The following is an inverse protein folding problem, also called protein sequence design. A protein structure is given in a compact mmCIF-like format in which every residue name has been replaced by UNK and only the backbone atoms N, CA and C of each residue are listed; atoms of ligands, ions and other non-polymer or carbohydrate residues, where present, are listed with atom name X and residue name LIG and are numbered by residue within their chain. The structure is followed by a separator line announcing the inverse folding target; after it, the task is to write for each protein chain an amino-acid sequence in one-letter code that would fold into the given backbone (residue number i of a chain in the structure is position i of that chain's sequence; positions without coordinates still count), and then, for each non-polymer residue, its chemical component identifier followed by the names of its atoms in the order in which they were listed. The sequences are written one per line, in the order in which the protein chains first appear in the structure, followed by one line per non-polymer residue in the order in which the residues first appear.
data_IF_070585234120
#
_entry.id   IF_070585234120
#
_cell.length_a   1.000
_cell.length_b   1.000
_cell.length_c   1.000
_cell.angle_alpha   90.00
_cell.angle_beta   90.00
_cell.angle_gamma   90.00
#
_symmetry.space_group_name_H-M   'P 1'
#
loop_
_entity.id
_entity.type
_entity.pdbx_description
1 polymer ?
#
# COMPACT_ATOMS: atom_id res chain seq x y z
N UNK A 1 10.47 10.89 0.58
CA UNK A 1 9.90 9.72 1.70
C UNK A 1 9.11 10.30 2.67
N UNK A 2 7.88 9.84 2.43
CA UNK A 2 6.73 10.06 3.22
C UNK A 2 6.49 9.43 4.71
N UNK A 3 6.19 9.57 5.86
CA UNK A 3 5.78 8.64 6.42
C UNK A 3 3.93 8.87 6.88
N UNK A 4 2.96 8.09 6.87
CA UNK A 4 1.39 8.50 7.02
C UNK A 4 0.79 8.25 8.42
N UNK A 5 -0.25 9.17 9.12
CA UNK A 5 -0.74 8.77 9.99
C UNK A 5 -2.36 9.09 9.91
N UNK A 6 -2.86 8.25 10.28
CA UNK A 6 -4.49 8.33 10.50
C UNK A 6 -5.38 8.40 11.96
N UNK A 7 -5.85 9.06 11.95
CA UNK A 7 -6.63 9.14 13.78
C UNK A 7 -8.35 9.43 13.06
N UNK A 8 -8.83 9.35 13.97
CA UNK A 8 -10.19 9.03 13.63
C UNK A 8 -11.48 8.92 14.93
N UNK A 9 -12.40 9.22 14.90
CA UNK A 9 -13.37 8.95 15.72
C UNK A 9 -13.66 7.54 16.11
N UNK A 10 -13.67 7.18 16.96
CA UNK A 10 -14.11 5.94 17.32
C UNK A 10 -13.66 5.26 19.10
N UNK A 11 -14.06 4.09 19.44
CA UNK A 11 -13.98 3.90 21.05
C UNK A 11 -12.81 3.54 21.14
N UNK A 12 -11.58 4.17 21.22
CA UNK A 12 -10.62 3.75 21.64
C UNK A 12 -10.32 2.75 23.18
N UNK A 13 -11.04 3.43 24.43
CA UNK A 13 -11.56 2.97 25.48
C UNK A 13 -11.78 1.75 25.44
N UNK A 14 -13.20 1.40 24.75
CA UNK A 14 -13.94 -0.09 24.50
C UNK A 14 -13.20 -0.85 23.80
N UNK A 15 -11.80 -0.76 23.15
CA UNK A 15 -11.23 -1.62 22.93
C UNK A 15 -11.19 -2.33 21.07
N UNK A 16 -11.73 -0.57 20.54
CA UNK A 16 -11.92 -0.87 19.31
C UNK A 16 -10.62 -1.29 18.73
N UNK A 17 -10.26 -2.31 18.11
CA UNK A 17 -9.01 -2.55 17.72
C UNK A 17 -8.87 -1.51 16.27
N UNK A 18 -8.11 -0.39 16.36
CA UNK A 18 -7.37 0.06 14.49
C UNK A 18 -6.98 -1.19 13.65
N UNK A 19 -8.06 -1.16 12.62
CA UNK A 19 -7.59 -1.67 11.57
C UNK A 19 -7.53 -1.63 10.11
N UNK A 20 -7.00 -2.02 9.51
CA UNK A 20 -6.49 -1.60 8.36
C UNK A 20 -7.81 -1.72 7.29
N UNK A 21 -8.96 -2.54 7.67
CA UNK A 21 -9.85 -2.29 7.40
C UNK A 21 -10.96 -1.20 6.84
N UNK A 22 -10.93 -0.51 8.50
CA UNK A 22 -11.62 0.94 9.52
C UNK A 22 -11.17 2.19 8.82
N UNK A 23 -10.05 1.93 8.43
CA UNK A 23 -8.93 3.25 7.82
C UNK A 23 -9.40 3.25 6.61
N UNK A 24 -9.36 1.76 5.91
CA UNK A 24 -9.47 2.35 4.64
C UNK A 24 -11.04 2.71 3.72
N UNK A 25 -11.97 2.24 4.89
CA UNK A 25 -13.44 2.69 4.90
C UNK A 25 -13.70 4.40 4.85
N UNK A 26 -13.22 4.58 5.78
CA UNK A 26 -13.21 5.93 6.26
C UNK A 26 -12.31 6.53 5.44
N UNK A 27 -11.09 6.17 4.78
CA UNK A 27 -10.50 7.05 3.99
C UNK A 27 -11.26 7.04 2.33
N UNK A 28 -11.75 6.13 1.91
CA UNK A 28 -12.82 6.15 0.95
C UNK A 28 -13.74 6.89 0.76
N UNK A 29 -14.45 6.45 2.11
CA UNK A 29 -15.91 7.95 2.90
C UNK A 29 -15.39 9.29 2.28
N UNK A 30 -14.61 10.15 3.10
CA UNK A 30 -14.45 10.56 3.35
C UNK A 30 -13.14 11.74 3.23
N UNK A 31 -12.29 10.97 2.38
CA UNK A 31 -10.73 11.77 2.19
C UNK A 31 -10.67 11.48 0.59
N UNK A 32 -11.50 10.37 -0.17
CA UNK A 32 -11.58 10.19 -1.65
C UNK A 32 -12.51 10.33 -2.14
N UNK A 33 -13.49 10.76 -1.42
CA UNK A 33 -15.22 11.73 -2.05
C UNK A 33 -14.67 12.89 -1.62
N UNK A 34 -16.01 13.63 -2.18
CA UNK A 34 -16.54 14.71 -1.89
C UNK A 34 -16.34 15.25 -0.02
N UNK A 35 -15.24 15.83 0.35
CA UNK A 35 -14.58 16.30 1.35
C UNK A 35 -15.75 17.43 2.55
N UNK A 36 -16.16 17.00 3.27
CA UNK A 36 -17.35 17.19 4.24
C UNK A 36 -16.76 18.33 5.63
N UNK A 37 -17.54 18.64 5.94
CA UNK A 37 -16.90 19.50 7.28
C UNK A 37 -16.60 18.62 8.45
N UNK A 38 -15.06 19.05 9.24
CA UNK A 38 -14.76 18.22 10.21
C UNK A 38 -15.58 18.13 11.23
N UNK A 39 -16.09 16.77 11.63
CA UNK A 39 -16.19 16.73 13.12
C UNK A 39 -15.85 17.39 14.26
N UNK A 40 -16.57 18.12 15.42
CA UNK A 40 -16.21 18.72 16.23
C UNK A 40 -14.94 18.33 17.21
N UNK A 41 -14.92 17.55 17.37
CA UNK A 41 -13.76 16.13 17.63
C UNK A 41 -12.38 16.16 16.53
N UNK A 42 -12.36 16.22 15.53
CA UNK A 42 -11.63 15.65 14.54
C UNK A 42 -10.86 17.12 14.56
N UNK A 43 -11.82 18.42 14.52
CA UNK A 43 -11.75 19.75 14.72
C UNK A 43 -10.74 19.74 15.71
N UNK A 44 -10.91 19.79 16.75
CA UNK A 44 -10.28 20.27 18.13
C UNK A 44 -8.85 19.89 17.78
N UNK A 45 -9.17 18.39 17.69
CA UNK A 45 -7.44 17.45 17.38
C UNK A 45 -6.61 18.24 16.35
N UNK A 46 -6.97 18.32 15.31
CA UNK A 46 -6.36 18.90 13.69
C UNK A 46 -5.79 20.49 14.67
N UNK A 47 -6.67 21.34 15.29
CA UNK A 47 -6.20 22.42 15.90
C UNK A 47 -5.08 22.36 17.07
N UNK A 48 -5.33 21.16 17.50
CA UNK A 48 -3.99 20.44 18.91
C UNK A 48 -2.69 20.02 18.05
N UNK A 49 -3.23 19.49 16.83
CA UNK A 49 -1.43 18.96 16.06
C UNK A 49 -1.21 20.50 15.82
N UNK A 50 -1.70 21.42 15.07
CA UNK A 50 -1.43 22.78 14.42
C UNK A 50 -0.69 23.32 15.26
N UNK A 51 -1.35 23.48 17.02
CA UNK A 51 -0.41 24.17 17.99
C UNK A 51 0.68 23.79 18.21
N UNK A 52 1.23 22.49 17.77
CA UNK A 52 2.39 21.42 18.19
C UNK A 52 3.29 22.01 16.46
N UNK A 53 2.56 22.12 15.73
CA UNK A 53 3.33 21.43 14.46
C UNK A 53 2.52 22.52 13.42
N UNK A 54 3.38 23.85 13.38
CA UNK A 54 2.11 24.67 12.85
C UNK A 54 1.84 24.06 11.32
N UNK A 55 0.32 24.54 10.90
CA UNK A 55 -0.14 24.40 9.49
C UNK A 55 0.17 25.34 8.72
N UNK A 56 1.43 25.34 8.66
CA UNK A 56 2.02 26.57 7.67
C UNK A 56 2.52 25.54 6.00
N UNK A 57 3.23 26.61 4.88
CA UNK A 57 4.10 26.00 4.17
C UNK A 57 5.22 26.44 4.28
N UNK A 58 5.91 26.42 5.47
CA UNK A 58 7.53 26.43 5.74
C UNK A 58 8.06 25.23 6.01
N UNK A 59 9.20 25.22 5.52
CA UNK A 59 10.19 24.03 5.05
C UNK A 59 10.53 23.51 6.72
N UNK A 60 10.17 24.19 7.49
CA UNK A 60 10.44 23.67 9.20
C UNK A 60 8.84 22.76 9.84
N UNK A 61 8.03 22.73 8.79
CA UNK A 61 7.34 22.10 8.67
C UNK A 61 7.22 20.64 8.56
N UNK A 62 6.72 19.41 9.54
CA UNK A 62 6.60 18.23 9.17
C UNK A 62 5.84 17.46 8.32
N UNK A 63 5.24 18.39 8.01
CA UNK A 63 4.48 17.77 7.08
C UNK A 63 4.38 18.31 5.43
N UNK A 64 4.45 16.43 4.94
CA UNK A 64 4.57 16.45 3.22
C UNK A 64 3.57 16.86 2.06
N UNK A 65 2.72 16.40 2.29
CA UNK A 65 1.26 16.96 1.81
C UNK A 65 0.25 17.65 2.43
N UNK A 66 0.74 18.98 3.16
CA UNK A 66 -0.26 20.14 3.50
C UNK A 66 0.04 19.51 5.04
N UNK A 67 -0.79 20.14 6.01
CA UNK A 67 -0.71 19.94 7.43
C UNK A 67 -2.44 19.62 7.32
N UNK A 68 -2.41 19.82 8.82
CA UNK A 68 -3.53 18.96 9.77
C UNK A 68 -4.97 19.30 9.15
N UNK A 69 -5.18 20.72 8.83
CA UNK A 69 -6.34 21.58 8.79
C UNK A 69 -6.75 20.97 6.88
N UNK A 70 -6.30 20.96 6.52
CA UNK A 70 -6.39 20.33 4.80
C UNK A 70 -6.44 18.93 4.44
N UNK A 71 -6.34 18.33 5.74
CA UNK A 71 -6.31 16.69 5.78
C UNK A 71 -7.25 16.11 6.63
N UNK A 72 -8.26 16.47 6.84
CA UNK A 72 -9.57 16.19 7.56
C UNK A 72 -10.71 16.50 7.16
N UNK A 73 -11.61 15.55 6.88
CA UNK A 73 -13.04 15.35 6.67
C UNK A 73 -13.55 14.64 7.21
N UNK A 74 -14.76 15.00 7.83
CA UNK A 74 -15.99 14.41 8.64
C UNK A 74 -14.99 13.57 9.83
N UNK A 75 -15.47 12.49 10.33
CA UNK A 75 -14.75 11.59 12.11
C UNK A 75 -13.28 10.78 11.43
N UNK A 76 -12.50 11.40 10.52
CA UNK A 76 -11.32 11.25 9.91
C UNK A 76 -10.08 12.50 9.67
N UNK A 77 -8.89 12.22 10.02
CA UNK A 77 -8.17 13.22 9.89
C UNK A 77 -6.46 11.95 9.61
N UNK A 78 -6.17 12.33 8.39
CA UNK A 78 -4.74 11.76 7.53
C UNK A 78 -3.67 13.35 7.38
N UNK A 79 -2.81 12.65 7.43
CA UNK A 79 -1.14 13.36 7.85
C UNK A 79 -0.22 12.48 7.11
N UNK A 80 0.12 12.80 6.06
CA UNK A 80 2.02 12.63 5.08
C UNK A 80 2.51 13.66 6.11
N UNK A 81 3.79 12.55 6.48
CA UNK A 81 5.01 13.98 7.63
C UNK A 81 6.38 13.23 6.79
N UNK A 82 6.75 13.86 6.82
CA UNK A 82 8.64 13.94 5.93
C UNK A 82 9.19 13.13 7.08
N UNK A 83 9.88 11.43 6.18
CA UNK A 83 10.18 10.19 6.99
C UNK A 83 11.10 10.83 8.44
N UNK A 84 11.88 11.84 7.82
CA UNK A 84 12.65 12.22 9.38
C UNK A 84 12.32 12.65 10.19
N UNK A 85 11.40 12.99 10.33
CA UNK A 85 10.46 13.50 11.29
C UNK A 85 9.07 13.09 12.10
N UNK A 86 8.89 11.54 11.56
CA UNK A 86 8.09 10.20 11.60
C UNK A 86 7.58 9.87 13.16
N UNK A 87 9.29 9.81 13.57
CA UNK A 87 9.20 9.18 14.92
C UNK A 87 8.65 10.48 16.12
N UNK A 88 9.06 11.30 15.90
CA UNK A 88 8.78 12.79 16.68
C UNK A 88 7.32 12.99 16.22
N UNK A 89 6.95 12.84 15.15
CA UNK A 89 5.71 12.60 15.08
C UNK A 89 4.21 12.26 15.53
N UNK A 90 4.65 10.87 15.56
CA UNK A 90 3.94 10.00 15.81
C UNK A 90 3.58 10.06 17.39
N UNK A 91 5.12 9.65 18.19
CA UNK A 91 4.73 10.02 19.79
C UNK A 91 3.94 11.57 20.11
N UNK A 92 3.59 12.51 19.46
CA UNK A 92 2.82 13.82 19.36
C UNK A 92 1.66 12.86 19.37
N UNK A 93 1.42 12.84 17.70
CA UNK A 93 0.15 12.11 17.15
C UNK A 93 -0.73 11.42 17.81
N UNK A 94 -0.33 10.42 18.34
CA UNK A 94 -0.55 9.31 19.41
C UNK A 94 -1.39 9.37 20.56
N UNK A 95 -0.46 10.65 20.99
CA UNK A 95 -0.75 11.02 22.53
C UNK A 95 -1.82 12.43 22.53
N UNK A 96 -1.72 12.81 21.59
CA UNK A 96 -3.06 14.13 21.20
C UNK A 96 -4.21 13.49 21.00
N UNK A 97 -4.11 12.09 19.96
CA UNK A 97 -5.33 10.97 20.06
C UNK A 97 -5.99 10.37 21.24
N UNK A 98 -4.99 10.29 21.91
CA UNK A 98 -5.55 9.51 23.57
C UNK A 98 -6.32 10.41 23.59
N UNK A 99 -5.53 11.90 24.18
CA UNK A 99 -5.85 12.88 24.72
C UNK A 99 -7.18 13.53 24.55
N UNK A 100 -7.32 13.12 23.03
CA UNK A 100 -9.01 13.61 22.53
C UNK A 100 -10.42 12.15 22.57
N UNK A 101 -9.81 10.86 22.71
CA UNK A 101 -10.94 9.96 23.07
C UNK A 101 -10.65 9.72 21.85
N UNK A 102 -9.72 9.35 20.66
CA UNK A 102 -9.57 9.40 19.22
C UNK A 102 -8.84 8.05 19.19
N UNK A 103 -9.17 7.08 17.62
CA UNK A 103 -8.24 6.21 17.63
C UNK A 103 -7.19 6.62 16.17
N UNK A 104 -6.02 6.28 17.03
CA UNK A 104 -4.58 6.04 16.22
C UNK A 104 -4.31 5.20 15.29
N UNK A 105 -3.80 5.04 14.36
CA UNK A 105 -3.16 4.26 13.49
C UNK A 105 -1.96 4.81 12.79
N UNK A 106 -1.50 3.59 12.32
CA UNK A 106 -0.11 4.33 11.77
C UNK A 106 0.00 2.53 10.40
N UNK A 107 -0.42 3.32 9.38
CA UNK A 107 -0.71 2.04 8.55
C UNK A 107 0.53 1.01 8.28
N UNK A 108 1.93 2.00 8.25
CA UNK A 108 2.90 1.25 7.91
C UNK A 108 3.37 0.69 8.89
N UNK A 109 2.63 0.15 10.46
CA UNK A 109 2.95 -0.96 11.14
C UNK A 109 1.21 -1.55 11.15
N UNK A 110 0.36 -1.39 10.81
CA UNK A 110 -0.84 -2.17 11.02
C UNK A 110 -0.17 -3.50 10.55
N UNK A 111 -1.20 -4.69 11.38
CA UNK A 111 -0.79 -6.13 10.91
C UNK A 111 -1.17 -6.05 9.22
N UNK A 112 -0.70 -6.28 7.97
CA UNK A 112 -1.22 -6.71 7.52
C UNK A 112 -2.18 -8.02 7.60
N UNK A 113 -3.80 -7.78 6.97
CA UNK A 113 -4.67 -8.40 7.23
C UNK A 113 -4.18 -9.88 7.41
N UNK A 114 -4.91 -11.04 8.10
CA UNK A 114 -5.23 -12.35 8.10
C UNK A 114 -5.19 -13.07 6.51
N UNK A 115 -4.23 -13.67 6.22
CA UNK A 115 -4.43 -13.46 4.70
C UNK A 115 -5.28 -14.61 4.44
N UNK A 116 -6.82 -14.17 4.04
CA UNK A 116 -7.43 -15.20 3.55
C UNK A 116 -7.04 -16.36 2.56
N UNK A 117 -6.87 -17.30 3.01
CA UNK A 117 -6.69 -18.71 1.85
C UNK A 117 -7.15 -18.07 0.65
N UNK A 118 -6.73 -17.96 -0.72
CA UNK A 118 -7.58 -17.61 -1.86
C UNK A 118 -7.89 -16.31 -1.81
N UNK A 119 -6.98 -14.98 -1.48
CA UNK A 119 -7.23 -13.90 -1.80
C UNK A 119 -5.64 -13.37 -2.76
N UNK A 120 -5.99 -13.12 -4.17
CA UNK A 120 -4.75 -12.26 -4.88
C UNK A 120 -3.83 -11.18 -3.88
N UNK A 121 -2.50 -11.47 -4.53
CA UNK A 121 -2.19 -10.17 -3.65
C UNK A 121 -0.87 -9.48 -4.79
N UNK A 122 -0.34 -8.40 -4.92
CA UNK A 122 0.66 -7.79 -5.78
C UNK A 122 1.93 -7.28 -4.61
N UNK A 123 2.97 -7.83 -4.40
CA UNK A 123 3.82 -7.67 -3.74
C UNK A 123 5.01 -7.29 -4.63
N UNK A 124 6.01 -6.07 -4.36
CA UNK A 124 6.62 -5.62 -4.73
C UNK A 124 8.12 -5.03 -3.78
N UNK A 125 9.03 -4.14 -4.39
CA UNK A 125 10.31 -3.43 -3.54
C UNK A 125 9.59 -2.29 -2.60
N UNK A 126 8.30 -1.99 -2.88
CA UNK A 126 7.38 -0.94 -1.77
C UNK A 126 7.01 -1.32 -0.57
N UNK A 127 6.57 -3.14 -0.67
CA UNK A 127 5.86 -3.85 0.24
C UNK A 127 4.37 -4.61 -0.29
N UNK A 128 3.61 -5.26 0.54
CA UNK A 128 2.43 -5.60 -0.66
C UNK A 128 1.30 -4.95 -0.58
N UNK A 129 0.74 -4.85 -1.56
CA UNK A 129 -0.65 -3.89 -2.12
C UNK A 129 -2.10 -5.34 -2.46
N UNK A 130 -3.11 -4.10 -2.57
CA UNK A 130 -4.10 -5.31 -3.64
C UNK A 130 -3.94 -4.96 -4.84
N UNK A 131 -4.86 -5.74 -5.69
CA UNK A 131 -4.77 -5.57 -7.06
C UNK A 131 -5.24 -3.88 -7.52
N UNK A 132 -3.78 -3.95 -8.47
CA UNK A 132 -4.63 -2.35 -9.04
C UNK A 132 -5.41 -2.55 -10.17
N UNK A 133 -6.39 -1.11 -9.94
CA UNK A 133 -7.04 -1.15 -11.58
C UNK A 133 -6.42 -0.99 -12.14
N UNK A 134 -5.02 -0.14 -12.89
CA UNK A 134 -4.42 -0.39 -13.52
C UNK A 134 -3.03 -1.11 -13.73
N UNK A 135 -3.33 -2.04 -14.35
CA UNK A 135 -2.01 -3.10 -14.64
C UNK A 135 -0.69 -2.34 -15.39
N UNK A 136 -0.88 -1.75 -16.50
CA UNK A 136 -0.09 -1.02 -17.17
C UNK A 136 0.53 0.22 -16.70
N UNK A 137 -0.10 0.83 -15.78
CA UNK A 137 0.61 2.25 -15.19
C UNK A 137 1.38 1.51 -13.93
N UNK A 138 0.83 0.91 -13.28
CA UNK A 138 1.70 0.32 -12.05
C UNK A 138 2.92 -0.73 -11.92
N UNK A 139 2.44 -1.46 -13.24
CA UNK A 139 4.03 -2.11 -13.82
C UNK A 139 5.42 -1.56 -14.25
N UNK A 140 4.42 -0.64 -14.83
CA UNK A 140 5.56 0.76 -15.23
C UNK A 140 6.40 1.40 -14.33
N UNK A 141 5.79 2.10 -13.26
CA UNK A 141 6.51 2.13 -12.33
C UNK A 141 7.41 1.54 -11.71
N UNK A 142 6.53 0.33 -11.36
CA UNK A 142 7.23 -0.74 -10.52
C UNK A 142 8.79 -1.08 -11.07
N UNK A 143 8.45 -1.64 -12.21
CA UNK A 143 9.85 -2.04 -13.57
C UNK A 143 10.21 -1.30 -13.69
N UNK A 144 10.49 0.30 -13.62
CA UNK A 144 11.36 1.19 -14.46
C UNK A 144 12.52 1.03 -13.97
N UNK A 145 12.65 1.14 -12.27
CA UNK A 145 13.94 0.96 -11.75
C UNK A 145 14.37 -0.32 -11.54
N UNK A 146 16.14 -0.15 -12.03
CA UNK A 146 16.52 -1.42 -11.68
C UNK A 146 16.48 -2.16 -10.78
N UNK A 147 16.97 -3.85 -10.82
CA UNK A 147 16.11 -4.26 -9.45
C UNK A 147 14.70 -4.28 -9.15
N UNK A 148 13.97 -3.61 -9.69
CA UNK A 148 12.48 -3.78 -9.49
C UNK A 148 11.63 -4.88 -9.73
N UNK A 149 10.76 -5.17 -9.22
CA UNK A 149 10.23 -6.48 -8.93
C UNK A 149 8.53 -6.25 -8.58
N UNK A 150 8.13 -7.15 -9.48
CA UNK A 150 6.39 -7.14 -8.61
C UNK A 150 6.57 -8.81 -8.61
N UNK A 151 5.78 -9.22 -8.45
CA UNK A 151 5.16 -10.39 -7.40
C UNK A 151 3.71 -10.52 -6.97
N UNK A 152 3.08 -11.83 -8.30
CA UNK A 152 1.29 -11.75 -7.97
C UNK A 152 1.69 -13.36 -7.65
N UNK A 153 0.77 -12.97 -6.19
CA UNK A 153 0.16 -14.46 -5.39
C UNK A 153 -1.28 -14.73 -5.54
N UNK A 154 -1.50 -15.71 -6.17
CA UNK A 154 -2.54 -16.28 -6.76
C UNK A 154 -3.98 -16.83 -5.10
N UNK A 155 -3.30 -16.67 -4.52
CA UNK A 155 -3.80 -17.56 -3.01
C UNK A 155 -4.17 -18.85 -2.77
N UNK A 156 -3.49 -18.97 -4.21
CA UNK A 156 -3.19 -20.68 -4.32
C UNK A 156 -2.09 -21.33 -3.95
N UNK A 157 -2.12 -22.43 -3.07
CA UNK A 157 -0.77 -22.80 -2.51
C UNK A 157 0.06 -22.99 -3.53
N UNK A 158 1.31 -22.39 -2.99
CA UNK A 158 2.58 -22.16 -4.00
C UNK A 158 2.46 -21.84 -5.61
N UNK A 159 1.28 -21.06 -5.69
CA UNK A 159 1.36 -20.27 -6.76
C UNK A 159 1.54 -18.78 -7.13
N UNK A 160 2.07 -18.37 -8.05
CA UNK A 160 2.57 -16.95 -8.40
C UNK A 160 3.33 -17.03 -9.57
N UNK A 161 3.16 -15.59 -9.92
CA UNK A 161 3.89 -14.94 -11.27
C UNK A 161 4.49 -14.19 -11.06
N UNK A 162 5.73 -13.48 -11.27
CA UNK A 162 6.87 -12.28 -11.03
C UNK A 162 7.20 -11.66 -12.16
N UNK A 163 7.26 -10.70 -12.26
CA UNK A 163 8.46 -10.02 -12.91
C UNK A 163 9.71 -8.96 -12.49
N UNK A 164 10.73 -9.22 -13.08
CA UNK A 164 12.04 -8.44 -12.66
C UNK A 164 12.23 -7.76 -13.42
N UNK A 165 13.24 -6.81 -13.17
CA UNK A 165 14.18 -5.79 -14.41
C UNK A 165 15.39 -5.65 -14.24
N UNK A 166 16.27 -6.93 -14.42
CA UNK A 166 17.51 -7.20 -14.53
C UNK A 166 18.36 -6.70 -14.91
N UNK A 167 19.06 -5.01 -14.67
CA UNK A 167 19.75 -4.44 -15.55
C UNK A 167 19.55 -3.79 -16.88
N UNK A 168 17.49 -3.97 -17.04
CA UNK A 168 16.95 -3.64 -18.08
C UNK A 168 16.33 -4.71 -18.94
N UNK A 169 16.71 -5.69 -18.39
CA UNK A 169 16.35 -6.99 -19.07
C UNK A 169 14.90 -7.52 -18.19
N UNK A 170 13.61 -7.34 -18.68
CA UNK A 170 12.69 -7.86 -17.81
C UNK A 170 12.50 -9.79 -17.99
N UNK A 171 12.87 -9.83 -16.91
CA UNK A 171 12.75 -11.36 -16.69
C UNK A 171 11.34 -11.19 -16.26
N UNK A 172 10.32 -12.78 -16.92
CA UNK A 172 8.99 -12.95 -16.61
C UNK A 172 9.04 -14.27 -15.35
N UNK A 173 8.87 -14.70 -14.50
CA UNK A 173 8.54 -15.93 -14.03
C UNK A 173 6.89 -16.46 -13.53
N UNK A 174 6.73 -17.84 -13.99
CA UNK A 174 5.45 -18.39 -12.95
C UNK A 174 5.82 -19.52 -12.34
N UNK A 175 5.04 -19.46 -11.26
CA UNK A 175 4.76 -20.91 -10.53
C UNK A 175 3.75 -21.42 -10.27
N UNK A 176 3.04 -22.36 -10.72
CA UNK A 176 2.07 -22.82 -10.27
C UNK A 176 1.87 -24.30 -9.48
N UNK A 177 1.33 -24.52 -8.54
CA UNK A 177 1.45 -25.28 -7.20
C UNK A 177 2.11 -25.88 -7.16
N UNK A 178 3.56 -25.89 -7.63
CA UNK A 178 4.97 -26.98 -7.67
C UNK A 178 5.68 -26.38 -7.55
N UNK A 179 7.29 -26.80 -6.96
CA UNK A 179 8.39 -26.43 -7.94
C UNK A 179 9.13 -26.80 -9.54
N UNK A 180 8.13 -28.07 -9.78
CA UNK A 180 8.20 -28.82 -11.21
C UNK A 180 7.75 -27.74 -12.00
N UNK A 181 6.72 -26.99 -11.43
CA UNK A 181 5.88 -26.51 -12.27
C UNK A 181 6.55 -24.93 -12.00
N UNK A 182 7.53 -24.44 -12.24
CA UNK A 182 8.41 -23.04 -12.06
C UNK A 182 9.09 -22.92 -13.42
N UNK A 183 8.48 -21.83 -14.41
CA UNK A 183 8.92 -21.19 -15.29
C UNK A 183 9.48 -19.57 -15.84
N UNK A 184 10.19 -19.69 -16.49
CA UNK A 184 10.68 -18.43 -16.37
C UNK A 184 10.92 -17.89 -18.11
N UNK A 185 11.27 -16.55 -18.61
CA UNK A 185 11.62 -16.08 -20.04
C UNK A 185 12.03 -15.08 -19.83
N UNK A 186 13.43 -14.35 -20.23
CA UNK A 186 13.74 -13.84 -20.36
C UNK A 186 13.97 -12.13 -21.83
N UNK A 187 13.71 -11.11 -21.49
CA UNK A 187 13.53 -10.56 -22.68
C UNK A 187 12.21 -10.26 -23.43
N UNK A 188 11.46 -10.03 -22.28
CA UNK A 188 9.90 -9.39 -22.78
C UNK A 188 9.71 -8.29 -22.19
N UNK A 189 9.03 -7.75 -23.17
CA UNK A 189 8.59 -6.49 -23.11
C UNK A 189 7.22 -6.66 -21.91
N UNK A 190 7.42 -4.84 -21.76
CA UNK A 190 6.66 -4.38 -20.42
C UNK A 190 5.22 -4.71 -21.02
N UNK A 191 4.79 -4.84 -21.97
CA UNK A 191 3.27 -4.66 -22.09
C UNK A 191 2.72 -6.51 -22.32
N UNK A 192 3.28 -7.16 -22.68
CA UNK A 192 3.05 -8.87 -22.27
C UNK A 192 3.79 -8.96 -20.48
N UNK A 193 4.25 -8.68 -19.74
CA UNK A 193 4.63 -8.65 -18.69
C UNK A 193 3.28 -8.45 -17.60
N UNK A 194 2.72 -6.92 -18.27
CA UNK A 194 1.63 -6.36 -17.91
C UNK A 194 0.35 -7.60 -17.69
N UNK A 195 0.13 -7.65 -19.40
CA UNK A 195 -0.61 -8.66 -19.90
C UNK A 195 -0.52 -10.53 -18.74
N UNK A 196 0.51 -10.70 -18.67
CA UNK A 196 0.85 -11.27 -18.05
C UNK A 196 0.24 -11.86 -16.53
N UNK A 197 0.63 -10.61 -15.48
CA UNK A 197 0.48 -10.36 -14.22
C UNK A 197 -1.35 -10.25 -14.11
N UNK A 198 -1.54 -9.65 -15.00
CA UNK A 198 -3.30 -9.09 -14.67
C UNK A 198 -4.09 -10.46 -14.83
N UNK A 199 -3.42 -11.76 -16.60
CA UNK A 199 -3.80 -12.51 -16.41
C UNK A 199 -3.68 -13.52 -15.63
N UNK A 200 -2.83 -14.02 -14.98
CA UNK A 200 -2.50 -14.80 -13.38
C UNK A 200 -3.58 -14.04 -12.34
N UNK A 201 -3.45 -13.01 -12.27
CA UNK A 201 -4.12 -12.20 -10.83
C UNK A 201 -5.80 -12.90 -11.12
N UNK A 202 -6.17 -13.29 -12.36
CA UNK A 202 -7.85 -13.30 -12.71
C UNK A 202 -7.18 -14.87 -13.15
N UNK A 203 -6.89 -15.72 -12.94
CA UNK A 203 -6.70 -17.43 -12.58
C UNK A 203 -6.82 -17.34 -14.71
N UNK A 204 -6.05 -16.67 -15.58
CA UNK A 204 -5.70 -17.02 -16.74
C UNK A 204 -4.24 -17.48 -17.19
N UNK A 205 -4.15 -18.46 -18.25
CA UNK A 205 -3.37 -18.54 -18.59
C UNK A 205 -2.83 -18.71 -20.18
N UNK A 206 -3.50 -17.95 -20.53
CA UNK A 206 -3.12 -17.88 -22.18
C UNK A 206 -1.99 -16.80 -22.29
N UNK A 207 -1.17 -16.17 -21.96
CA UNK A 207 0.11 -15.37 -21.88
C UNK A 207 1.30 -16.70 -22.28
N UNK A 208 1.07 -17.94 -21.73
CA UNK A 208 1.99 -19.25 -21.59
C UNK A 208 1.76 -19.06 -23.19
N UNK A 209 1.19 -18.99 -23.73
CA UNK A 209 1.26 -19.91 -25.24
C UNK A 209 2.00 -18.70 -26.60
N UNK A 210 2.20 -17.30 -25.71
CA UNK A 210 3.14 -15.96 -26.64
C UNK A 210 4.44 -16.12 -26.04
N UNK A 211 5.08 -17.45 -25.66
CA UNK A 211 6.75 -17.49 -24.90
C UNK A 211 6.98 -18.71 -25.11
N UNK A 212 8.37 -18.95 -25.47
CA UNK A 212 8.84 -20.41 -25.40
C UNK A 212 9.75 -20.09 -23.97
N UNK A 213 8.84 -20.77 -22.75
CA UNK A 213 9.45 -20.76 -21.09
C UNK A 213 10.53 -22.11 -21.24
N UNK A 214 11.03 -21.77 -20.53
CA UNK A 214 12.90 -22.15 -19.88
C UNK A 214 12.12 -22.62 -18.29
N UNK A 215 12.03 -24.08 -18.47
CA UNK A 215 11.58 -24.65 -17.00
C UNK A 215 12.93 -24.48 -16.04
N UNK A 216 12.59 -23.73 -14.82
CA UNK A 216 13.59 -23.69 -14.10
C UNK A 216 13.56 -25.16 -13.14
N UNK A 217 15.05 -25.64 -12.97
CA UNK A 217 15.51 -26.53 -11.99
C UNK A 217 15.94 -26.19 -10.77
N UNK A 218 16.11 -25.11 -9.71
CA UNK A 218 16.48 -24.54 -9.35
C UNK A 218 15.99 -25.33 -7.43
N UNK A 219 16.10 -26.18 -7.50
CA UNK A 219 16.03 -26.82 -5.95
C UNK A 219 15.71 -28.34 -6.32
N UNK A 220 17.30 -28.96 -5.95
CA UNK A 220 17.56 -30.07 -5.75
C UNK A 220 18.40 -29.82 -4.01
#
# INVERSE_FOLDING_TARGET
MSYDFAVWEGDASAGEHSTAATFEDLFTRYLDADLVAPTPRIRAYSEALAARFPDDQSDDTPWAAGGPSSNCSGPILYVAVSFSQAEQVGVVTERLAQEHDLVFFDPQKAPTAPINRGEVTVTTSRGRVALPDRWAFFVSEELRNFDGYVVVDSGRDHSFAQARNENGTLTLEYRDGSPQQHYQVQGIDLGDVTEALSQWAENRHQFIDKHTWERLTLWD
#
